data_IF_685714540198
#
_entry.id   IF_685714540198
#
_cell.length_a   1.000
_cell.length_b   1.000
_cell.length_c   1.000
_cell.angle_alpha   90.00
_cell.angle_beta   90.00
_cell.angle_gamma   90.00
#
_symmetry.space_group_name_H-M   'P 1'
#
loop_
_entity.id
_entity.type
_entity.pdbx_description
1 polymer ?
#
# COMPACT_ATOMS: atom_id res chain seq x y z
N UNK A 1 5.82 18.22 17.66
CA UNK A 1 4.72 18.87 16.42
C UNK A 1 4.75 17.64 15.53
N UNK A 2 3.84 17.55 14.87
CA UNK A 2 3.52 16.13 14.29
C UNK A 2 4.87 16.54 12.74
N UNK A 3 5.03 16.13 12.10
CA UNK A 3 6.09 15.89 11.28
C UNK A 3 5.23 16.01 9.53
N UNK A 4 3.92 15.95 9.31
CA UNK A 4 3.64 16.04 8.02
C UNK A 4 3.45 17.47 7.47
N UNK A 5 4.03 17.64 6.26
CA UNK A 5 3.46 19.38 5.56
C UNK A 5 1.99 20.00 5.69
N UNK A 6 0.99 18.49 5.49
CA UNK A 6 -0.35 19.01 4.98
C UNK A 6 -1.25 19.20 5.93
N UNK A 7 -1.89 20.37 6.15
CA UNK A 7 -2.74 21.28 7.40
C UNK A 7 -3.92 19.60 7.87
N UNK A 8 -4.43 18.85 6.22
CA UNK A 8 -5.83 17.98 6.80
C UNK A 8 -5.02 16.57 7.40
N UNK A 9 -3.54 16.16 7.63
CA UNK A 9 -3.50 15.19 8.50
C UNK A 9 -3.93 15.09 10.19
N UNK A 10 -4.25 16.46 10.39
CA UNK A 10 -4.24 16.21 11.66
C UNK A 10 -5.87 16.69 11.96
N UNK A 11 -7.22 15.24 11.68
CA UNK A 11 -8.28 15.32 11.65
C UNK A 11 -9.08 13.52 12.26
N UNK A 12 -9.81 13.96 12.38
CA UNK A 12 -10.62 12.76 13.24
C UNK A 12 -10.37 12.18 14.41
N UNK A 13 -9.81 12.92 15.86
CA UNK A 13 -9.79 12.47 16.73
C UNK A 13 -10.72 11.09 17.82
N UNK A 14 -9.78 10.05 18.13
CA UNK A 14 -10.43 9.26 18.84
C UNK A 14 -9.95 9.19 20.26
N UNK A 15 -10.28 9.51 21.76
CA UNK A 15 -9.75 9.36 22.47
C UNK A 15 -10.52 7.98 23.31
N UNK A 16 -9.18 7.39 24.06
CA UNK A 16 -9.62 5.84 24.51
C UNK A 16 -9.27 5.81 26.10
N UNK A 17 -9.60 5.66 27.07
CA UNK A 17 -9.20 5.25 28.18
C UNK A 17 -8.83 3.79 28.76
N UNK A 18 -7.70 3.38 29.04
CA UNK A 18 -7.18 2.42 29.12
C UNK A 18 -7.96 1.61 30.42
N UNK A 19 -7.56 0.39 31.01
CA UNK A 19 -7.71 -0.04 32.09
C UNK A 19 -7.32 0.47 33.10
N UNK A 20 -6.08 0.95 32.63
CA UNK A 20 -5.35 1.30 34.42
C UNK A 20 -5.17 3.16 34.55
N UNK A 21 -6.25 3.55 33.76
CA UNK A 21 -6.76 4.71 33.49
C UNK A 21 -6.07 5.52 32.97
N UNK A 22 -5.32 5.20 31.97
CA UNK A 22 -4.61 5.88 31.40
C UNK A 22 -4.89 6.43 29.96
N UNK A 23 -5.59 7.68 29.47
CA UNK A 23 -5.96 8.11 28.07
C UNK A 23 -4.59 8.30 27.06
N UNK A 24 -5.32 7.71 26.18
CA UNK A 24 -5.10 7.73 24.88
C UNK A 24 -5.41 8.64 23.55
N UNK A 25 -4.87 9.17 22.68
CA UNK A 25 -5.55 10.02 21.62
C UNK A 25 -4.89 9.62 20.68
N UNK A 26 -5.87 8.61 20.21
CA UNK A 26 -5.77 8.56 18.34
C UNK A 26 -6.13 9.83 17.17
N UNK A 27 -5.27 9.64 16.15
CA UNK A 27 -6.04 10.77 15.01
C UNK A 27 -5.20 10.85 13.78
N UNK A 28 -5.50 11.62 12.53
CA UNK A 28 -4.60 11.69 11.60
C UNK A 28 -5.41 10.88 9.85
N UNK A 29 -4.95 12.15 8.88
CA UNK A 29 -5.51 11.70 7.96
C UNK A 29 -4.13 11.70 6.67
N UNK A 30 -4.31 10.50 5.99
CA UNK A 30 -2.65 9.59 5.93
C UNK A 30 -1.72 9.36 5.99
N UNK A 31 -1.89 9.83 7.99
CA UNK A 31 -0.93 9.19 8.78
C UNK A 31 -1.67 8.95 9.73
N UNK A 32 -1.41 8.02 10.60
CA UNK A 32 -2.13 7.51 11.28
C UNK A 32 -1.10 7.74 13.46
N UNK A 33 -1.34 8.78 14.04
CA UNK A 33 -1.03 9.04 15.10
C UNK A 33 -1.57 8.29 16.13
N UNK A 34 -0.76 8.03 17.28
CA UNK A 34 -0.69 7.95 18.64
C UNK A 34 -0.58 8.60 20.05
N UNK A 35 -0.96 8.82 20.94
CA UNK A 35 -0.16 9.45 21.48
C UNK A 35 -0.93 9.25 22.90
N UNK A 36 -0.53 9.73 24.38
CA UNK A 36 -0.65 9.39 25.68
C UNK A 36 -1.22 11.04 26.37
N UNK A 37 -2.04 11.17 27.17
CA UNK A 37 -2.50 12.22 27.25
C UNK A 37 -2.39 12.28 29.03
N UNK A 38 -2.35 13.49 29.55
CA UNK A 38 -2.27 13.93 30.77
C UNK A 38 -3.59 13.86 31.54
N UNK A 39 -3.85 13.28 33.04
CA UNK A 39 -5.11 12.95 33.18
C UNK A 39 -6.39 14.19 32.82
N UNK A 40 -5.08 15.53 32.36
CA UNK A 40 -6.28 16.65 32.58
C UNK A 40 -7.41 16.61 31.02
N UNK A 41 -6.41 15.55 30.03
CA UNK A 41 -7.27 15.18 28.93
C UNK A 41 -7.10 16.21 27.59
N UNK A 42 -6.36 17.53 27.89
CA UNK A 42 -6.61 18.86 27.02
C UNK A 42 -4.83 18.91 26.52
N UNK A 43 -3.92 18.14 27.35
CA UNK A 43 -2.64 18.03 27.27
C UNK A 43 -1.52 16.61 26.66
N UNK A 44 -1.10 16.77 25.94
CA UNK A 44 -0.08 15.64 25.92
C UNK A 44 0.89 14.96 26.49
N UNK A 45 0.99 14.07 26.89
CA UNK A 45 2.04 13.39 27.70
C UNK A 45 2.87 12.56 27.45
N UNK A 46 4.18 13.30 26.82
CA UNK A 46 5.01 12.36 25.67
C UNK A 46 5.53 12.43 24.35
N UNK A 47 5.99 11.33 23.50
CA UNK A 47 6.05 11.46 22.48
C UNK A 47 4.55 11.37 21.53
N UNK A 48 4.40 11.79 20.39
CA UNK A 48 3.73 11.41 19.20
C UNK A 48 4.48 9.76 18.98
N UNK A 49 3.53 9.36 18.52
CA UNK A 49 3.75 7.80 17.91
C UNK A 49 3.66 7.49 16.81
N UNK A 50 3.89 7.36 15.50
CA UNK A 50 3.37 7.22 14.58
C UNK A 50 2.84 5.37 14.59
N UNK A 51 1.62 5.26 13.97
CA UNK A 51 0.89 3.93 13.72
C UNK A 51 1.10 3.68 12.18
N UNK A 52 2.31 3.03 11.76
CA UNK A 52 2.16 2.40 10.44
C UNK A 52 1.21 1.53 10.20
N UNK A 53 0.02 1.26 9.75
CA UNK A 53 -0.92 0.61 9.13
C UNK A 53 -1.37 0.56 7.42
N UNK A 54 -1.79 -0.63 6.80
CA UNK A 54 -2.05 -0.97 5.94
C UNK A 54 -2.79 -0.12 5.09
N UNK A 55 -3.43 0.18 3.91
CA UNK A 55 -4.51 1.19 3.56
C UNK A 55 -4.79 2.10 4.34
N UNK A 56 -4.25 2.56 5.54
CA UNK A 56 -4.55 3.79 6.52
C UNK A 56 -5.02 4.76 5.57
N UNK A 57 -6.36 5.80 5.70
CA UNK A 57 -7.27 6.74 5.00
C UNK A 57 -6.93 7.86 6.21
N UNK A 58 -8.06 7.28 7.10
CA UNK A 58 -8.37 8.59 8.08
C UNK A 58 -9.42 7.93 9.69
N UNK A 59 -9.73 8.84 10.64
CA UNK A 59 -10.94 8.44 11.14
C UNK A 59 -10.34 6.70 11.91
N UNK A 60 -9.19 7.10 13.10
CA UNK A 60 -8.82 5.96 13.47
C UNK A 60 -9.88 5.66 14.87
N UNK A 61 -10.21 4.62 15.25
CA UNK A 61 -11.18 4.64 16.20
C UNK A 61 -10.35 3.50 16.98
N UNK A 62 -9.97 3.99 17.89
CA UNK A 62 -8.94 2.90 19.69
C UNK A 62 -9.92 2.56 20.16
N UNK A 63 -10.07 1.31 20.69
CA UNK A 63 -10.50 0.78 21.92
C UNK A 63 -9.82 -0.37 22.36
N UNK A 64 -10.54 -1.03 23.53
CA UNK A 64 -9.63 -2.28 23.75
C UNK A 64 -10.91 -3.08 24.15
N UNK A 65 -10.59 -4.92 24.00
CA UNK A 65 -11.74 -5.82 24.34
C UNK A 65 -10.24 -6.69 25.12
N UNK A 66 -10.40 -7.40 26.22
CA UNK A 66 -9.98 -8.12 27.28
C UNK A 66 -8.41 -8.20 27.22
N UNK A 67 -7.60 -8.13 26.43
CA UNK A 67 -5.90 -8.39 25.90
C UNK A 67 -5.68 -7.87 24.95
N UNK A 68 -6.49 -7.36 23.88
CA UNK A 68 -6.46 -6.80 22.71
C UNK A 68 -6.65 -5.06 22.62
N UNK A 69 -5.80 -4.75 22.13
CA UNK A 69 -5.84 -2.99 21.81
C UNK A 69 -6.60 -3.33 19.88
N UNK A 70 -7.50 -2.38 19.57
CA UNK A 70 -8.04 -2.49 18.54
C UNK A 70 -8.05 -0.78 17.91
N UNK A 71 -7.68 -1.34 16.75
CA UNK A 71 -7.69 0.23 15.55
C UNK A 71 -8.41 -0.08 14.42
N UNK A 72 -9.75 0.33 14.35
CA UNK A 72 -10.55 0.35 13.22
C UNK A 72 -10.45 1.71 12.64
N UNK A 73 -10.55 1.84 11.46
CA UNK A 73 -9.87 2.70 10.65
C UNK A 73 -10.67 2.83 9.41
N UNK A 74 -10.95 3.96 8.69
CA UNK A 74 -11.07 4.08 6.92
C UNK A 74 -10.09 4.19 6.48
N UNK A 75 -10.07 3.38 5.73
CA UNK A 75 -9.03 2.82 4.59
C UNK A 75 -9.75 2.96 3.23
N UNK A 76 -8.98 3.40 1.77
CA UNK A 76 -9.28 4.28 0.42
C UNK A 76 -8.97 2.39 0.06
N UNK A 77 -10.37 1.89 -0.48
CA UNK A 77 -10.82 0.71 -1.26
C UNK A 77 -10.30 1.10 -2.41
N UNK A 78 -9.04 1.15 -2.92
CA UNK A 78 -8.37 1.55 -3.93
C UNK A 78 -9.06 0.40 -5.00
N UNK A 79 -10.70 0.45 -5.10
CA UNK A 79 -11.08 0.35 -6.39
C UNK A 79 -12.20 1.71 -6.38
N UNK A 80 -12.51 2.52 -7.10
CA UNK A 80 -13.24 3.34 -7.89
C UNK A 80 -13.41 4.45 -6.59
N UNK A 81 -12.29 4.78 -5.17
CA UNK A 81 -12.02 5.85 -4.97
C UNK A 81 -13.16 5.99 -3.56
N UNK A 82 -13.86 4.82 -2.85
CA UNK A 82 -14.85 4.80 -1.84
C UNK A 82 -14.01 3.93 -0.95
N UNK A 83 -13.85 4.45 -0.04
CA UNK A 83 -13.52 3.91 1.50
C UNK A 83 -14.21 2.73 2.02
N UNK A 84 -13.55 1.91 2.53
CA UNK A 84 -13.87 0.77 3.80
C UNK A 84 -13.62 0.86 4.89
N UNK A 85 -14.01 -0.01 5.49
CA UNK A 85 -13.59 -0.17 7.13
C UNK A 85 -12.36 -1.33 7.14
N UNK A 86 -11.08 -1.10 7.40
CA UNK A 86 -10.43 -2.04 8.09
C UNK A 86 -10.44 -2.23 9.38
N UNK A 87 -9.05 -3.07 9.91
CA UNK A 87 -8.88 -3.12 11.02
C UNK A 87 -7.91 -3.55 11.56
N UNK A 88 -6.50 -3.73 12.75
CA UNK A 88 -5.32 -4.02 13.20
C UNK A 88 -5.82 -4.28 14.93
N UNK A 89 -4.89 -5.33 15.09
CA UNK A 89 -4.98 -5.25 16.92
C UNK A 89 -3.68 -5.31 16.94
N UNK A 90 -3.60 -4.71 18.50
CA UNK A 90 -2.10 -5.20 19.39
C UNK A 90 -2.33 -5.54 20.72
N UNK A 91 -1.06 -6.20 21.36
CA UNK A 91 -1.23 -6.73 22.80
C UNK A 91 -0.70 -5.63 23.51
N UNK A 92 0.24 -4.36 22.94
CA UNK A 92 0.22 -3.66 23.63
C UNK A 92 -0.15 -2.01 22.74
N UNK A 93 -0.67 -0.85 23.37
CA UNK A 93 -1.50 0.55 22.83
C UNK A 93 -0.55 0.79 21.89
N UNK A 94 0.84 0.94 21.99
CA UNK A 94 2.31 1.21 21.21
C UNK A 94 2.59 1.03 19.93
N UNK A 95 2.01 -0.45 20.14
CA UNK A 95 2.12 -2.00 18.79
C UNK A 95 2.99 -3.04 19.80
N UNK A 96 3.70 -3.75 18.61
CA UNK A 96 3.48 -4.03 17.01
C UNK A 96 1.76 -4.05 16.64
N UNK A 97 1.66 -3.37 16.12
CA UNK A 97 0.26 -3.64 15.40
C UNK A 97 0.16 -4.39 14.32
N UNK A 98 -1.16 -5.02 14.15
CA UNK A 98 -1.28 -6.64 13.08
C UNK A 98 -2.10 -6.41 12.20
N UNK A 99 -2.77 -6.06 11.42
CA UNK A 99 -3.53 -6.30 10.23
C UNK A 99 -4.42 -7.41 9.75
N UNK A 100 -5.67 -6.96 10.62
CA UNK A 100 -6.55 -8.17 10.45
C UNK A 100 -7.46 -8.23 9.25
N UNK A 101 -7.35 -7.46 7.98
CA UNK A 101 -8.24 -7.25 7.18
C UNK A 101 -9.32 -6.03 7.55
N UNK A 102 -10.73 -6.44 6.28
CA UNK A 102 -11.69 -5.86 6.16
C UNK A 102 -12.56 -6.14 7.00
N UNK A 103 -13.75 -4.82 7.80
CA UNK A 103 -14.46 -5.27 8.73
C UNK A 103 -15.71 -5.12 7.94
N UNK A 104 -16.00 -3.70 6.88
CA UNK A 104 -17.40 -4.13 6.36
C UNK A 104 -16.59 -2.83 4.69
N UNK A 105 -17.38 -3.64 3.83
CA UNK A 105 -17.23 -2.79 2.58
C UNK A 105 -18.14 -1.37 2.40
N UNK A 106 -17.27 -1.06 1.70
CA UNK A 106 -17.89 1.00 0.96
C UNK A 106 -19.31 0.66 1.67
N UNK A 107 -19.64 2.28 1.97
CA UNK A 107 -20.80 2.60 2.28
C UNK A 107 -21.61 2.75 1.28
N UNK A 108 -23.19 2.73 1.05
CA UNK A 108 -23.76 2.95 -0.09
C UNK A 108 -23.87 4.24 0.17
N UNK A 109 -23.70 5.07 -1.23
CA UNK A 109 -23.78 6.70 -1.70
C UNK A 109 -22.96 7.40 -1.17
N UNK A 110 -21.87 7.16 -0.74
CA UNK A 110 -21.05 7.68 0.18
C UNK A 110 -19.74 7.29 -0.39
N UNK A 111 -19.03 8.21 -0.71
CA UNK A 111 -17.34 7.77 -0.83
C UNK A 111 -16.88 7.49 0.47
N UNK A 112 -17.08 8.32 1.49
CA UNK A 112 -16.92 8.09 2.95
C UNK A 112 -17.22 7.13 4.08
N UNK A 113 -16.55 5.98 4.80
CA UNK A 113 -17.06 5.71 5.46
C UNK A 113 -16.38 5.53 6.97
N UNK A 114 -17.17 6.10 8.15
CA UNK A 114 -16.36 6.44 9.41
C UNK A 114 -16.64 5.72 10.94
N UNK A 115 -15.98 4.61 10.98
CA UNK A 115 -16.00 4.44 12.52
C UNK A 115 -16.50 4.72 13.49
N UNK A 116 -17.63 3.79 14.36
CA UNK A 116 -17.92 4.30 15.90
C UNK A 116 -18.45 3.14 16.73
N UNK A 117 -17.26 2.78 17.71
CA UNK A 117 -17.67 1.40 17.49
C UNK A 117 -17.68 1.44 19.78
N UNK A 118 -19.03 0.73 20.19
CA UNK A 118 -19.19 1.18 21.45
C UNK A 118 -19.72 -0.54 21.96
N UNK A 119 -19.83 -0.40 23.70
CA UNK A 119 -20.13 -2.03 23.80
C UNK A 119 -21.26 -1.23 25.07
N UNK A 120 -22.73 -1.47 24.35
CA UNK A 120 -23.91 -1.11 25.48
C UNK A 120 -24.49 -2.38 25.84
N UNK A 121 -24.71 -2.52 27.12
CA UNK A 121 -25.24 -3.31 27.76
C UNK A 121 -25.30 -4.95 27.28
N UNK A 122 -23.73 -5.05 27.59
CA UNK A 122 -23.20 -6.41 27.33
C UNK A 122 -23.10 -6.62 25.28
N UNK A 123 -23.57 -6.07 24.66
CA UNK A 123 -23.49 -5.79 23.05
C UNK A 123 -22.81 -5.07 22.91
N UNK A 124 -21.82 -5.13 21.69
CA UNK A 124 -21.17 -4.56 20.92
C UNK A 124 -21.67 -4.10 19.53
N UNK A 125 -21.76 -2.81 19.25
CA UNK A 125 -22.21 -2.22 18.36
C UNK A 125 -21.39 -1.76 17.10
N UNK A 126 -21.29 -1.73 15.89
CA UNK A 126 -20.78 -0.30 14.97
C UNK A 126 -21.71 0.32 14.30
N UNK A 127 -21.29 1.73 14.82
CA UNK A 127 -21.91 2.80 14.08
C UNK A 127 -20.78 3.25 12.76
N UNK A 128 -21.79 3.45 11.54
CA UNK A 128 -20.93 4.27 10.35
C UNK A 128 -22.37 5.36 9.92
N UNK A 129 -21.55 5.75 8.50
CA UNK A 129 -22.72 6.57 7.79
C UNK A 129 -22.76 6.16 6.24
N UNK A 130 -23.84 6.26 6.00
CA UNK A 130 -24.17 5.95 4.46
C UNK A 130 -24.64 7.70 4.01
N UNK A 131 -25.11 8.03 2.93
CA UNK A 131 -26.20 8.88 2.33
C UNK A 131 -26.82 8.29 1.19
N UNK A 132 -28.04 7.17 1.94
CA UNK A 132 -28.95 7.26 1.46
C UNK A 132 -30.79 7.78 1.92
N UNK A 133 -30.19 8.05 3.02
CA UNK A 133 -31.34 8.61 3.59
C UNK A 133 -32.84 9.31 3.20
N UNK A 134 -33.40 9.39 2.29
CA UNK A 134 -34.50 10.38 2.07
C UNK A 134 -35.41 11.14 3.11
N UNK A 135 -35.69 12.35 3.52
CA UNK A 135 -36.37 13.09 4.21
C UNK A 135 -37.90 13.31 3.57
N UNK A 136 -38.95 13.50 4.81
CA UNK A 136 -40.31 13.49 4.04
C UNK A 136 -40.49 14.47 3.35
N UNK A 137 -39.54 15.70 3.44
CA UNK A 137 -39.84 16.80 2.34
C UNK A 137 -39.38 16.34 0.96
N UNK A 138 -38.67 15.09 0.41
CA UNK A 138 -38.13 14.76 -0.40
C UNK A 138 -36.88 14.76 -0.97
N UNK A 139 -36.05 15.54 -0.43
CA UNK A 139 -34.73 15.84 0.35
C UNK A 139 -33.67 14.39 0.15
N UNK A 140 -33.17 14.29 -0.71
CA UNK A 140 -32.12 12.70 -0.61
C UNK A 140 -30.92 12.80 0.01
N UNK A 141 -30.20 11.74 0.55
CA UNK A 141 -28.90 11.52 0.92
C UNK A 141 -27.92 11.90 -0.43
N UNK A 142 -26.79 12.27 -0.19
CA UNK A 142 -25.58 12.35 -1.53
C UNK A 142 -24.34 12.79 -1.04
N UNK A 143 -23.40 13.07 -1.19
CA UNK A 143 -21.96 13.46 -1.05
C UNK A 143 -22.05 14.32 -0.10
N UNK A 144 -21.57 14.49 0.99
CA UNK A 144 -22.13 15.72 2.11
C UNK A 144 -23.39 16.02 3.00
N UNK A 145 -24.53 14.95 2.14
CA UNK A 145 -25.69 14.34 3.20
C UNK A 145 -25.75 13.39 3.73
N UNK A 146 -25.06 12.90 4.78
CA UNK A 146 -24.81 11.05 5.42
C UNK A 146 -26.03 11.61 5.84
N UNK A 147 -26.16 9.93 6.63
CA UNK A 147 -27.04 9.72 7.66
C UNK A 147 -26.54 9.16 8.52
N UNK A 148 -26.48 8.31 10.01
CA UNK A 148 -25.92 7.32 10.70
C UNK A 148 -26.79 6.23 10.58
N UNK A 149 -25.87 5.12 10.67
CA UNK A 149 -26.43 3.68 10.72
C UNK A 149 -25.98 3.06 12.27
N UNK A 150 -26.31 1.86 12.00
CA UNK A 150 -25.79 1.28 12.95
C UNK A 150 -25.86 -0.48 12.89
N UNK A 151 -25.08 -1.27 13.28
CA UNK A 151 -25.24 -2.99 13.01
C UNK A 151 -24.56 -3.51 14.52
N UNK A 152 -24.65 -4.63 14.53
CA UNK A 152 -24.35 -5.43 16.11
C UNK A 152 -22.79 -5.37 15.18
N UNK A 153 -22.06 -5.60 16.50
CA UNK A 153 -20.67 -6.32 16.11
C UNK A 153 -20.65 -7.49 17.09
N UNK A 154 -19.80 -8.19 16.25
CA UNK A 154 -19.37 -9.79 17.18
C UNK A 154 -18.02 -10.01 16.82
N UNK A 155 -17.22 -10.42 17.90
CA UNK A 155 -15.89 -11.17 17.83
C UNK A 155 -16.16 -12.91 17.43
N UNK A 156 -14.88 -13.51 17.30
CA UNK A 156 -15.11 -14.82 16.92
C UNK A 156 -13.82 -15.24 18.67
N UNK A 157 -13.99 -16.77 18.60
CA UNK A 157 -13.53 -17.33 19.98
C UNK A 157 -11.68 -16.66 20.22
N UNK A 158 -11.35 -16.22 19.23
CA UNK A 158 -9.53 -15.43 18.94
C UNK A 158 -9.59 -14.05 19.37
N UNK A 159 -11.08 -13.50 19.56
CA UNK A 159 -11.28 -12.14 20.01
C UNK A 159 -11.21 -11.25 18.44
N UNK A 160 -11.13 -11.48 17.45
CA UNK A 160 -11.35 -11.07 16.23
C UNK A 160 -12.36 -10.56 15.85
N UNK A 161 -12.39 -9.21 15.20
CA UNK A 161 -13.85 -8.63 14.38
C UNK A 161 -14.14 -9.66 13.39
N UNK A 162 -15.68 -9.95 13.76
CA UNK A 162 -16.08 -10.42 12.78
C UNK A 162 -16.64 -10.03 11.50
N UNK A 163 -16.56 -10.33 10.10
CA UNK A 163 -17.32 -9.30 9.52
C UNK A 163 -18.85 -8.27 9.13
N UNK A 164 -18.47 -7.65 9.19
CA UNK A 164 -19.95 -7.01 9.15
C UNK A 164 -20.76 -6.68 8.21
N UNK A 165 -22.01 -7.35 7.66
CA UNK A 165 -22.96 -6.62 6.88
C UNK A 165 -24.08 -5.51 7.11
N UNK A 166 -23.24 -4.12 6.34
CA UNK A 166 -24.90 -3.12 6.21
C UNK A 166 -25.97 -4.08 5.60
N UNK A 167 -26.69 -3.24 6.98
CA UNK A 167 -28.49 -3.87 6.54
C UNK A 167 -29.39 -2.83 6.64
N UNK A 168 -30.43 -2.74 5.83
CA UNK A 168 -31.78 -1.94 6.22
C UNK A 168 -32.24 -1.88 7.56
N UNK A 169 -32.43 -3.10 8.58
CA UNK A 169 -32.72 -3.32 9.45
C UNK A 169 -31.70 -2.85 10.37
N UNK A 170 -30.24 -2.87 10.38
CA UNK A 170 -29.64 -2.22 11.54
C UNK A 170 -29.98 -3.11 12.69
N UNK A 171 -29.77 -2.20 13.51
CA UNK A 171 -30.33 -2.88 15.09
C UNK A 171 -31.96 -3.15 15.44
N UNK A 172 -32.76 -2.58 14.38
CA UNK A 172 -35.08 -2.36 14.99
C UNK A 172 -35.13 -4.15 14.79
N UNK A 173 -34.31 -5.40 14.26
CA UNK A 173 -34.40 -6.79 14.49
C UNK A 173 -33.43 -7.19 15.35
N UNK A 174 -33.89 -8.44 15.83
CA UNK A 174 -32.68 -8.96 17.24
C UNK A 174 -31.63 -9.43 16.46
N UNK A 175 -30.23 -9.32 17.50
CA UNK A 175 -28.79 -9.75 16.65
C UNK A 175 -28.60 -10.99 16.57
N UNK A 176 -28.69 -11.32 14.76
CA UNK A 176 -28.05 -12.50 14.65
C UNK A 176 -26.63 -12.35 14.29
N UNK A 177 -25.79 -13.67 15.44
CA UNK A 177 -24.90 -13.58 15.41
C UNK A 177 -24.40 -14.02 13.92
N UNK A 178 -23.42 -13.91 12.85
CA UNK A 178 -23.30 -14.78 11.66
C UNK A 178 -22.49 -16.27 12.55
N UNK A 179 -22.79 -17.16 11.83
CA UNK A 179 -22.02 -18.15 11.92
C UNK A 179 -20.55 -18.05 11.84
N UNK A 180 -19.68 -18.37 12.17
CA UNK A 180 -18.72 -18.74 12.72
C UNK A 180 -18.00 -19.42 11.57
N UNK A 181 -17.45 -19.32 10.84
CA UNK A 181 -16.63 -20.60 10.13
C UNK A 181 -15.18 -20.11 10.48
N UNK A 182 -14.83 -20.72 10.91
CA UNK A 182 -13.36 -20.98 11.34
C UNK A 182 -12.27 -20.63 9.71
N UNK A 183 -11.56 -19.34 9.95
CA UNK A 183 -11.06 -18.69 8.89
C UNK A 183 -9.80 -19.77 8.55
N UNK A 184 -10.11 -20.69 7.62
CA UNK A 184 -8.78 -21.61 7.23
C UNK A 184 -7.68 -20.45 7.37
N UNK A 185 -6.77 -20.52 8.13
CA UNK A 185 -5.75 -20.19 7.82
C UNK A 185 -5.23 -20.00 6.47
N UNK A 186 -5.43 -18.65 5.80
CA UNK A 186 -5.15 -18.30 4.24
C UNK A 186 -3.74 -19.59 4.09
N UNK A 187 -4.50 -20.45 3.98
CA UNK A 187 -3.28 -21.84 3.30
C UNK A 187 -2.06 -21.25 2.90
N UNK A 188 -1.06 -20.86 3.22
CA UNK A 188 0.35 -20.40 2.25
C UNK A 188 -0.23 -20.67 1.18
N UNK A 189 0.06 -19.55 -0.19
CA UNK A 189 -0.60 -20.05 -1.02
C UNK A 189 -0.19 -21.15 -2.15
N UNK A 190 -0.75 -21.91 -2.14
CA UNK A 190 -0.86 -23.40 -2.84
C UNK A 190 0.90 -23.05 -2.71
N UNK A 191 1.86 -24.36 -2.67
CA UNK A 191 2.97 -24.70 -2.73
C UNK A 191 3.21 -24.78 -4.20
N UNK A 192 2.41 -24.69 -5.22
CA UNK A 192 2.48 -24.36 -6.65
C UNK A 192 2.90 -22.75 -6.56
N UNK A 193 3.32 -21.88 -6.05
CA UNK A 193 3.52 -20.57 -5.55
C UNK A 193 4.73 -20.55 -4.36
N UNK A 194 5.11 -21.80 -4.04
CA UNK A 194 6.58 -21.52 -2.98
C UNK A 194 7.67 -20.67 -3.68
N UNK A 195 7.88 -19.88 -2.49
CA UNK A 195 8.96 -19.13 -2.43
C UNK A 195 10.16 -19.68 -3.88
N UNK A 196 9.81 -19.13 -5.13
CA UNK A 196 11.21 -19.46 -6.06
C UNK A 196 12.56 -19.31 -5.03
N UNK A 197 13.11 -20.69 -4.85
CA UNK A 197 14.88 -20.59 -4.51
C UNK A 197 15.65 -19.81 -5.28
N UNK A 198 15.19 -18.75 -6.40
CA UNK A 198 15.86 -17.83 -7.34
C UNK A 198 15.71 -16.45 -6.87
N UNK A 199 14.09 -15.54 -6.42
CA UNK A 199 14.13 -15.05 -5.77
C UNK A 199 13.37 -14.57 -4.33
N UNK A 200 13.42 -13.38 -3.47
CA UNK A 200 13.58 -13.30 -2.00
C UNK A 200 13.06 -11.92 -1.86
N UNK A 201 11.82 -12.58 -1.31
CA UNK A 201 11.20 -10.92 -1.06
C UNK A 201 11.33 -10.49 0.44
N UNK A 202 11.88 -9.45 0.52
CA UNK A 202 11.92 -8.91 1.90
C UNK A 202 11.00 -7.62 1.58
N UNK A 203 9.87 -7.50 2.51
CA UNK A 203 8.55 -6.37 2.78
C UNK A 203 9.16 -5.96 4.25
N UNK A 204 8.61 -4.57 4.59
CA UNK A 204 8.58 -3.67 5.71
C UNK A 204 10.33 -3.39 5.90
N UNK A 205 11.22 -3.36 4.69
CA UNK A 205 12.39 -2.84 5.39
C UNK A 205 12.55 -1.56 5.95
N UNK A 206 12.09 -0.79 5.41
CA UNK A 206 11.86 0.71 5.94
C UNK A 206 10.63 1.56 5.53
N UNK A 207 9.81 2.23 6.65
CA UNK A 207 8.92 2.96 6.68
C UNK A 207 9.33 4.14 6.21
N UNK A 208 8.68 5.02 5.33
CA UNK A 208 8.84 6.27 5.02
C UNK A 208 10.36 6.71 4.90
N UNK A 209 10.86 5.77 3.95
CA UNK A 209 11.74 6.04 3.82
C UNK A 209 12.43 7.59 2.94
N UNK A 210 13.16 8.11 3.06
CA UNK A 210 13.87 9.25 3.01
C UNK A 210 15.00 9.49 2.25
N UNK A 211 15.43 8.07 1.94
CA UNK A 211 16.54 7.44 0.91
C UNK A 211 16.85 5.96 0.95
N UNK A 212 16.98 5.73 0.19
CA UNK A 212 17.00 4.41 0.00
C UNK A 212 18.12 3.20 0.98
N UNK A 213 18.00 2.45 1.36
CA UNK A 213 18.46 2.01 2.12
C UNK A 213 19.89 1.29 1.39
N UNK A 214 20.95 1.23 1.47
CA UNK A 214 22.62 0.94 1.12
C UNK A 214 22.86 2.06 -0.28
N UNK A 215 23.64 1.58 -1.22
CA UNK A 215 23.84 1.74 -2.11
C UNK A 215 23.29 1.81 -3.76
N UNK A 216 22.27 1.90 -4.15
CA UNK A 216 21.64 1.74 -4.88
C UNK A 216 23.06 2.39 -6.78
N UNK A 217 22.84 1.33 -7.70
CA UNK A 217 23.20 2.29 -8.83
C UNK A 217 22.18 3.01 -9.97
N UNK A 218 21.08 2.05 -9.57
CA UNK A 218 20.42 3.25 -10.12
C UNK A 218 18.97 3.77 -9.08
N UNK A 219 18.39 4.56 -8.91
CA UNK A 219 17.19 5.31 -7.72
C UNK A 219 16.70 6.36 -9.00
N UNK A 220 15.18 5.83 -9.26
CA UNK A 220 14.55 6.79 -9.90
C UNK A 220 13.98 8.62 -9.25
N UNK A 221 14.40 8.05 -7.56
CA UNK A 221 13.72 8.85 -6.33
C UNK A 221 14.62 9.17 -5.69
N UNK A 222 15.21 10.23 -5.51
CA UNK A 222 16.03 10.53 -4.37
C UNK A 222 15.55 10.62 -2.69
N UNK A 223 14.07 10.78 -2.20
CA UNK A 223 13.50 10.75 -1.48
C UNK A 223 12.55 10.19 -1.77
N UNK A 224 12.07 8.94 -1.90
CA UNK A 224 11.04 8.05 -1.86
C UNK A 224 9.57 8.38 -1.54
N UNK A 225 9.57 8.85 -0.35
CA UNK A 225 8.79 9.57 1.27
C UNK A 225 7.91 10.87 0.84
N UNK A 226 8.99 11.52 0.06
CA UNK A 226 8.57 12.61 -0.13
C UNK A 226 8.25 12.70 -1.42
N UNK A 227 8.65 12.50 -2.16
CA UNK A 227 8.52 12.47 -3.61
C UNK A 227 7.55 12.15 -4.38
N UNK A 228 7.52 10.87 -4.01
CA UNK A 228 6.91 9.53 -4.67
C UNK A 228 5.39 9.20 -3.68
N UNK A 229 4.34 10.68 -3.89
CA UNK A 229 2.94 10.51 -3.07
C UNK A 229 1.60 10.11 -3.90
N UNK A 230 2.06 9.90 -5.36
CA UNK A 230 0.70 8.99 -6.22
C UNK A 230 0.52 7.82 -5.83
N UNK A 231 -0.24 7.28 -5.48
CA UNK A 231 -0.02 5.36 -5.85
C UNK A 231 -1.13 4.98 -7.54
N UNK A 232 -0.76 3.85 -7.74
CA UNK A 232 -1.20 3.43 -8.38
C UNK A 232 -1.30 1.44 -8.31
N UNK A 233 -2.30 0.92 -8.68
CA UNK A 233 -2.55 -0.74 -8.49
C UNK A 233 -3.28 -0.35 -10.09
N UNK A 234 -3.51 -1.85 -10.09
CA UNK A 234 -4.27 -2.85 -11.33
C UNK A 234 -5.94 -2.49 -11.37
N UNK A 235 -6.29 -2.13 -10.56
CA UNK A 235 -7.65 -0.93 -10.51
C UNK A 235 -7.56 0.09 -10.78
N UNK A 236 -6.57 0.77 -10.97
CA UNK A 236 -6.46 1.82 -11.97
C UNK A 236 -6.73 1.44 -13.62
N UNK A 237 -7.79 2.40 -14.26
CA UNK A 237 -8.40 2.05 -15.70
C UNK A 237 -8.13 0.84 -16.18
N UNK A 238 -8.39 -0.33 -15.38
CA UNK A 238 -7.82 -1.71 -15.74
C UNK A 238 -6.77 -2.30 -16.10
N UNK A 239 -5.73 -1.53 -15.44
CA UNK A 239 -4.18 -1.99 -16.08
C UNK A 239 -4.10 -3.39 -15.11
N UNK A 240 -3.63 -4.10 -16.09
CA UNK A 240 -2.68 -5.43 -16.32
C UNK A 240 -1.62 -5.20 -16.19
N UNK A 241 -0.56 -4.39 -16.19
CA UNK A 241 1.10 -3.85 -15.78
C UNK A 241 0.98 -2.61 -15.65
N UNK A 242 2.29 -2.49 -14.36
CA UNK A 242 2.06 -1.12 -14.40
C UNK A 242 4.24 -1.42 -14.38
N UNK A 243 4.77 -0.54 -15.25
CA UNK A 243 6.05 -0.66 -15.00
C UNK A 243 6.91 0.76 -14.89
N UNK A 244 8.44 0.78 -14.44
CA UNK A 244 9.24 1.77 -14.89
C UNK A 244 10.51 1.40 -15.79
N UNK A 245 10.33 1.92 -16.90
CA UNK A 245 11.62 2.31 -17.84
C UNK A 245 12.46 3.03 -16.69
N UNK A 246 13.96 2.28 -17.22
CA UNK A 246 15.11 3.43 -16.69
C UNK A 246 16.43 2.74 -17.59
N UNK A 247 17.33 3.77 -18.00
CA UNK A 247 18.60 3.60 -19.08
C UNK A 247 20.06 3.29 -17.92
N UNK A 248 20.74 2.36 -17.86
CA UNK A 248 22.24 2.62 -16.81
C UNK A 248 23.09 2.85 -17.76
N UNK A 249 23.95 4.07 -17.30
CA UNK A 249 25.11 4.61 -17.46
C UNK A 249 26.31 4.04 -17.68
N UNK A 250 26.25 2.37 -16.97
CA UNK A 250 27.57 1.69 -16.85
C UNK A 250 26.91 0.21 -17.07
N UNK A 251 27.46 -0.55 -16.94
CA UNK A 251 27.20 -2.11 -17.40
C UNK A 251 27.06 -2.56 -15.50
N UNK A 252 26.44 -3.26 -14.88
CA UNK A 252 26.05 -3.93 -14.06
C UNK A 252 25.52 -5.53 -14.08
N UNK A 253 26.13 -6.06 -13.54
CA UNK A 253 25.18 -7.07 -12.51
C UNK A 253 24.15 -7.28 -11.95
N UNK A 254 22.61 -7.03 -12.31
CA UNK A 254 21.61 -6.57 -10.77
C UNK A 254 21.52 -7.88 -9.88
N UNK A 255 21.36 -7.49 -8.76
CA UNK A 255 21.57 -8.45 -7.34
C UNK A 255 20.34 -8.23 -6.59
N UNK A 256 19.12 -7.18 -6.59
CA UNK A 256 18.36 -6.77 -6.15
C UNK A 256 17.64 -5.16 -6.56
N UNK A 257 16.45 -5.56 -6.47
CA UNK A 257 15.45 -4.47 -6.40
C UNK A 257 14.90 -3.66 -5.50
N UNK A 258 14.74 -2.62 -5.30
CA UNK A 258 13.75 -1.89 -4.42
C UNK A 258 12.88 -1.41 -4.82
N UNK A 259 11.61 -1.45 -4.30
CA UNK A 259 9.95 -0.59 -4.14
C UNK A 259 9.68 -0.37 -3.55
N UNK A 260 9.31 1.02 -3.76
CA UNK A 260 8.71 1.97 -2.61
C UNK A 260 7.50 1.83 -2.40
N UNK A 261 6.48 1.14 -1.80
CA UNK A 261 5.11 0.88 -1.95
C UNK A 261 4.63 -0.18 -0.72
N UNK A 262 3.41 -0.56 -0.83
CA UNK A 262 2.27 -0.85 0.29
C UNK A 262 0.91 -0.77 -0.25
N UNK A 263 0.29 -0.67 0.79
CA UNK A 263 -1.04 -0.88 0.80
C UNK A 263 -1.54 -2.32 0.05
N UNK A 264 -2.80 -2.11 -0.37
CA UNK A 264 -3.64 -3.12 -0.75
C UNK A 264 -3.93 -4.37 -0.07
N UNK A 265 -4.28 -5.47 -0.73
CA UNK A 265 -4.98 -6.19 0.19
C UNK A 265 -4.43 -7.79 -0.24
N UNK A 266 -3.36 -7.74 -0.76
CA UNK A 266 -2.31 -9.01 -0.66
C UNK A 266 -3.00 -9.54 -2.06
N UNK A 267 -1.97 -10.84 -2.39
CA UNK A 267 -2.54 -11.89 -3.17
C UNK A 267 -2.62 -13.15 -2.67
N UNK A 268 -3.75 -13.62 -3.44
CA UNK A 268 -4.05 -15.26 -3.38
C UNK A 268 -4.16 -15.98 -4.01
N UNK A 269 -4.83 -17.53 -4.70
CA UNK A 269 -4.76 -18.12 -5.58
C UNK A 269 -5.26 -17.58 -7.17
N UNK A 270 -6.33 -16.62 -7.06
CA UNK A 270 -6.86 -15.82 -7.58
C UNK A 270 -6.11 -14.12 -7.82
N UNK A 271 -5.35 -13.83 -7.14
CA UNK A 271 -4.97 -12.54 -7.21
C UNK A 271 -3.41 -12.55 -7.41
N UNK A 272 -3.15 -12.79 -8.35
CA UNK A 272 -1.27 -12.98 -8.09
C UNK A 272 -0.54 -11.69 -8.39
N UNK A 273 0.72 -11.46 -8.19
CA UNK A 273 1.58 -10.59 -8.67
C UNK A 273 2.73 -10.90 -9.38
N UNK A 274 3.00 -10.79 -10.62
CA UNK A 274 4.19 -10.87 -10.71
C UNK A 274 5.69 -9.78 -11.34
N UNK A 275 6.58 -10.45 -11.33
CA UNK A 275 7.48 -9.24 -12.03
C UNK A 275 8.42 -9.95 -13.17
N UNK A 276 8.56 -9.01 -14.07
CA UNK A 276 8.87 -9.59 -15.22
C UNK A 276 10.12 -7.53 -15.63
N UNK A 277 11.73 -7.97 -16.75
CA UNK A 277 12.18 -7.35 -16.77
C UNK A 277 12.43 -7.08 -18.24
N UNK A 278 12.05 -5.90 -19.19
CA UNK A 278 12.37 -6.42 -20.86
C UNK A 278 13.51 -5.61 -21.05
N UNK A 279 14.08 -6.40 -21.72
CA UNK A 279 15.53 -5.32 -22.45
C UNK A 279 14.86 -4.82 -23.86
N UNK A 280 14.72 -3.49 -23.93
CA UNK A 280 14.22 -2.91 -25.11
C UNK A 280 15.11 -2.46 -25.84
N UNK A 281 16.55 -2.59 -25.54
CA UNK A 281 17.44 -1.83 -27.10
C UNK A 281 18.24 -0.49 -26.48
N UNK A 282 19.15 -0.66 -27.40
CA UNK A 282 19.20 1.16 -27.43
C UNK A 282 17.90 2.01 -28.26
N UNK A 283 17.34 3.10 -27.48
CA UNK A 283 16.29 3.68 -27.57
C UNK A 283 16.98 5.18 -28.22
N UNK A 284 16.34 5.77 -29.99
CA UNK A 284 16.96 6.34 -30.40
C UNK A 284 15.99 7.45 -29.87
N UNK A 285 14.99 7.96 -29.33
CA UNK A 285 14.28 9.02 -29.03
C UNK A 285 14.10 9.40 -27.68
N UNK A 286 14.56 9.09 -26.92
CA UNK A 286 14.34 8.75 -25.44
C UNK A 286 13.31 8.08 -24.90
N UNK A 287 12.40 8.85 -23.89
CA UNK A 287 11.32 7.73 -23.08
C UNK A 287 10.03 7.61 -24.00
N UNK A 288 9.70 6.52 -24.83
CA UNK A 288 8.87 6.22 -25.87
C UNK A 288 7.52 6.38 -24.98
N UNK A 289 6.93 6.56 -25.60
CA UNK A 289 5.17 6.92 -25.31
C UNK A 289 4.51 5.62 -25.15
N UNK A 290 4.85 4.54 -25.82
CA UNK A 290 4.59 3.25 -25.20
C UNK A 290 6.06 2.15 -25.34
N UNK A 291 5.74 0.68 -25.19
CA UNK A 291 7.06 0.43 -25.45
C UNK A 291 5.98 -1.54 -25.80
N UNK A 292 6.95 -2.22 -26.51
CA UNK A 292 6.42 -3.46 -26.42
C UNK A 292 7.64 -4.47 -25.83
N UNK A 293 6.91 -5.60 -25.52
CA UNK A 293 7.94 -6.00 -24.20
C UNK A 293 9.03 -7.00 -25.51
N UNK A 294 10.25 -7.34 -24.90
CA UNK A 294 11.21 -8.30 -25.78
C UNK A 294 11.44 -9.07 -25.13
N UNK A 295 12.77 -9.48 -24.82
CA UNK A 295 13.52 -10.38 -24.23
C UNK A 295 13.54 -10.22 -22.93
N UNK A 296 12.44 -10.96 -21.72
CA UNK A 296 12.32 -10.63 -20.58
C UNK A 296 13.32 -11.54 -19.87
N UNK A 297 14.24 -10.82 -19.15
CA UNK A 297 15.76 -11.16 -18.27
C UNK A 297 15.12 -11.83 -17.15
N UNK A 298 14.32 -11.75 -16.64
CA UNK A 298 13.93 -12.89 -15.71
C UNK A 298 13.49 -14.55 -15.83
N UNK A 299 13.47 -15.01 -17.27
CA UNK A 299 13.29 -16.10 -17.56
C UNK A 299 12.41 -17.08 -17.44
N UNK A 300 11.42 -16.23 -17.09
CA UNK A 300 9.91 -17.53 -16.72
C UNK A 300 9.13 -17.05 -17.20
N UNK A 301 8.34 -17.83 -18.07
CA UNK A 301 7.59 -17.43 -19.13
C UNK A 301 6.01 -16.53 -18.79
N UNK A 302 5.85 -16.70 -17.87
CA UNK A 302 4.60 -15.77 -16.68
C UNK A 302 5.17 -15.18 -15.47
N UNK A 303 6.28 -14.42 -15.65
CA UNK A 303 7.23 -13.50 -14.71
C UNK A 303 7.12 -14.45 -13.82
N UNK A 304 7.89 -13.76 -12.58
CA UNK A 304 8.37 -14.54 -11.40
C UNK A 304 7.20 -14.12 -10.16
N UNK A 305 6.72 -14.68 -9.55
CA UNK A 305 4.95 -14.70 -8.94
C UNK A 305 5.74 -14.35 -7.45
N UNK A 306 5.55 -13.49 -6.85
CA UNK A 306 5.67 -12.03 -5.87
C UNK A 306 4.47 -12.75 -4.76
N UNK A 307 5.16 -13.11 -3.59
CA UNK A 307 3.92 -13.35 -2.57
C UNK A 307 3.91 -12.26 -2.01
N UNK A 308 2.67 -11.23 -1.89
CA UNK A 308 2.84 -10.10 -0.78
C UNK A 308 1.75 -10.36 0.23
N UNK A 309 2.13 -10.05 0.97
CA UNK A 309 0.81 -9.75 2.88
C UNK A 309 1.20 -8.13 2.38
N UNK A 310 -0.15 -7.75 3.38
CA UNK A 310 -0.92 -6.48 3.37
C UNK A 310 -0.01 -5.80 3.98
N UNK A 311 1.16 -4.33 3.65
CA UNK A 311 1.74 -3.96 4.83
C UNK A 311 1.72 -2.14 4.82
N UNK A 312 2.16 -1.48 5.54
CA UNK A 312 1.92 -0.38 5.71
C UNK A 312 3.18 0.53 4.22
N UNK A 313 2.70 1.43 3.53
CA UNK A 313 3.87 1.47 2.92
C UNK A 313 5.64 1.72 2.89
N UNK A 314 6.37 1.22 2.37
CA UNK A 314 7.89 1.45 2.41
C UNK A 314 8.38 0.81 1.69
N UNK A 315 9.89 0.31 1.90
CA UNK A 315 10.90 -0.13 0.89
C UNK A 315 10.28 -2.04 1.02
N UNK A 316 10.52 -2.61 -0.37
CA UNK A 316 10.04 -4.18 -0.45
C UNK A 316 11.59 -4.23 -1.65
N UNK A 317 12.49 -5.36 -0.86
CA UNK A 317 13.40 -5.76 -1.64
C UNK A 317 13.03 -6.76 -2.20
N UNK A 318 13.30 -7.12 -3.35
CA UNK A 318 13.30 -7.83 -4.15
C UNK A 318 14.88 -8.69 -4.28
N UNK A 319 15.39 -9.77 -4.11
CA UNK A 319 16.65 -9.77 -4.05
C UNK A 319 16.33 -11.49 -4.89
N UNK A 320 17.82 -11.27 -5.96
CA UNK A 320 18.00 -12.43 -7.06
C UNK A 320 18.90 -13.23 -6.66
N UNK A 321 18.91 -14.25 -6.69
CA UNK A 321 19.70 -15.76 -6.55
C UNK A 321 21.05 -15.69 -7.80
N UNK A 322 22.61 -15.90 -7.31
CA UNK A 322 23.41 -15.94 -8.18
C UNK A 322 22.83 -16.32 -9.48
N UNK A 323 21.86 -17.31 -9.52
CA UNK A 323 21.46 -17.77 -11.36
C UNK A 323 20.33 -17.35 -11.85
N UNK A 324 20.00 -15.94 -11.33
CA UNK A 324 18.61 -15.16 -11.82
C UNK A 324 19.72 -13.80 -11.90
N UNK A 325 20.69 -13.04 -12.04
CA UNK A 325 21.24 -11.59 -11.61
C UNK A 325 21.66 -11.60 -13.14
N UNK A 326 20.73 -10.43 -13.94
CA UNK A 326 20.83 -10.28 -15.29
C UNK A 326 21.98 -9.06 -15.24
N UNK A 327 22.94 -9.44 -16.58
CA UNK A 327 23.62 -8.18 -16.88
C UNK A 327 22.84 -7.30 -17.44
N UNK A 328 23.03 -6.08 -16.83
CA UNK A 328 22.55 -4.99 -17.60
C UNK A 328 23.64 -3.81 -18.47
N UNK A 329 23.07 -3.20 -19.42
CA UNK A 329 23.91 -2.75 -20.20
C UNK A 329 24.25 -1.33 -20.22
N UNK A 330 25.03 -0.75 -20.55
CA UNK A 330 24.73 0.88 -20.22
C UNK A 330 24.51 1.25 -21.89
N UNK A 331 23.48 2.37 -21.88
CA UNK A 331 22.74 2.60 -22.77
C UNK A 331 21.60 1.82 -23.39
N UNK A 332 21.35 1.09 -22.72
CA UNK A 332 19.92 -0.02 -22.86
C UNK A 332 18.79 0.97 -22.37
N UNK A 333 17.75 0.86 -22.72
CA UNK A 333 16.77 0.71 -21.72
C UNK A 333 15.99 -0.28 -21.26
N UNK A 334 15.67 -0.47 -20.40
CA UNK A 334 15.08 -1.80 -19.39
C UNK A 334 13.71 -1.52 -19.10
N UNK A 335 12.57 -2.21 -18.97
CA UNK A 335 11.13 -1.83 -18.49
C UNK A 335 11.01 -3.00 -17.57
N UNK A 336 10.83 -2.25 -15.85
CA UNK A 336 10.76 -3.14 -14.77
C UNK A 336 9.09 -2.95 -14.89
N UNK A 337 8.74 -4.04 -14.83
CA UNK A 337 7.09 -4.96 -15.45
C UNK A 337 6.48 -5.37 -14.12
N UNK A 338 6.03 -4.93 -13.43
CA UNK A 338 5.03 -5.63 -12.24
C UNK A 338 3.39 -5.56 -13.27
N UNK A 339 2.79 -6.77 -12.83
CA UNK A 339 1.56 -7.55 -13.40
C UNK A 339 0.74 -8.12 -12.74
N UNK A 340 -0.41 -7.84 -12.70
CA UNK A 340 -1.45 -7.97 -12.03
C UNK A 340 -3.16 -8.15 -12.68
N UNK A 341 -3.56 -9.02 -11.78
CA UNK A 341 -5.18 -8.63 -12.21
C UNK A 341 -5.77 -7.48 -12.47
N UNK A 342 -6.42 -7.50 -13.46
CA UNK A 342 -7.22 -6.63 -14.05
C UNK A 342 -8.30 -6.01 -13.13
N UNK A 343 -8.78 -4.40 -12.67
CA UNK A 343 -10.20 -4.24 -11.20
C UNK A 343 -9.30 -5.12 -9.73
N UNK A 344 -8.22 -5.87 -9.83
CA UNK A 344 -7.32 -5.84 -8.37
C UNK A 344 -6.83 -4.93 -7.84
N UNK A 345 -5.93 -5.51 -6.29
CA UNK A 345 -5.42 -4.08 -5.25
C UNK A 345 -4.70 -4.56 -4.78
N UNK A 346 -3.86 -5.89 -4.79
CA UNK A 346 -2.86 -6.57 -4.42
C UNK A 346 -1.34 -5.91 -3.72
N UNK A 347 -1.43 -4.93 -4.47
CA UNK A 347 -0.48 -3.71 -4.12
C UNK A 347 -0.43 -2.42 -4.53
N UNK A 348 0.06 -1.35 -3.57
CA UNK A 348 -0.07 0.03 -4.52
C UNK A 348 1.58 0.18 -4.72
N UNK A 349 1.59 0.82 -6.10
CA UNK A 349 3.36 1.21 -5.99
C UNK A 349 3.42 2.69 -6.24
N UNK A 350 4.49 3.42 -5.43
CA UNK A 350 4.05 4.69 -5.10
C UNK A 350 4.84 5.08 -6.36
N UNK A 351 4.50 6.40 -6.95
CA UNK A 351 5.27 7.41 -7.79
C UNK A 351 5.20 8.83 -7.55
N UNK A 352 6.04 9.63 -8.13
CA UNK A 352 5.92 10.71 -8.37
C UNK A 352 4.85 11.54 -9.33
N UNK A 353 4.96 13.05 -9.00
CA UNK A 353 3.75 13.74 -9.44
C UNK A 353 4.30 13.98 -11.06
N UNK A 354 5.48 14.59 -10.84
CA UNK A 354 6.46 14.98 -11.84
C UNK A 354 7.87 14.27 -12.22
N UNK A 355 8.12 14.30 -13.76
CA UNK A 355 9.36 13.28 -13.68
C UNK A 355 10.30 13.67 -12.86
N UNK A 356 10.68 12.76 -12.37
CA UNK A 356 12.31 12.80 -11.38
C UNK A 356 13.10 11.94 -11.85
N UNK A 357 13.08 11.72 -12.97
CA UNK A 357 14.22 10.51 -13.44
C UNK A 357 13.95 10.23 -15.47
N UNK A 358 14.92 11.25 -15.52
CA UNK A 358 14.86 11.48 -16.71
C UNK A 358 15.57 10.72 -18.10
N UNK A 359 16.01 9.27 -17.33
CA UNK A 359 16.38 8.63 -18.40
C UNK A 359 15.43 7.35 -18.02
N UNK A 360 13.67 7.16 -17.88
CA UNK A 360 12.65 6.61 -17.59
C UNK A 360 11.48 7.12 -17.74
N UNK A 361 11.09 6.73 -17.39
CA UNK A 361 9.35 6.76 -17.25
C UNK A 361 8.47 5.43 -16.96
N UNK A 362 6.94 5.72 -15.74
CA UNK A 362 6.04 5.13 -15.54
C UNK A 362 5.20 4.79 -16.76
N UNK A 363 4.45 3.53 -16.82
CA UNK A 363 3.63 3.27 -17.69
C UNK A 363 2.27 2.52 -17.18
N UNK A 364 1.33 2.52 -17.26
CA UNK A 364 0.47 1.53 -17.07
C UNK A 364 -0.03 1.26 -18.34
N UNK A 365 -0.36 -0.03 -18.41
CA UNK A 365 -0.32 -0.79 -19.64
C UNK A 365 0.22 -0.71 -21.03
N UNK A 366 1.57 -0.46 -20.58
CA UNK A 366 2.94 0.10 -21.26
C UNK A 366 2.79 1.10 -22.04
N UNK A 367 1.81 2.17 -22.06
CA UNK A 367 1.52 3.49 -21.84
C UNK A 367 1.90 4.43 -21.25
N UNK A 368 2.94 4.89 -21.56
CA UNK A 368 3.56 6.63 -20.81
C UNK A 368 2.31 6.84 -19.62
N UNK A 369 2.34 7.03 -18.30
CA UNK A 369 1.39 7.61 -17.65
C UNK A 369 2.12 8.63 -17.49
N UNK A 370 1.26 9.92 -17.49
CA UNK A 370 1.28 11.68 -17.99
C UNK A 370 0.21 12.08 -17.04
N UNK A 371 1.11 13.11 -15.80
CA UNK A 371 0.11 13.71 -14.23
C UNK A 371 -0.60 14.67 -14.95
N UNK A 372 -1.51 14.78 -14.84
CA UNK A 372 -2.98 15.58 -15.38
C UNK A 372 -2.92 16.91 -14.68
N UNK A 373 -1.93 17.18 -13.33
CA UNK A 373 -2.01 18.23 -12.80
C UNK A 373 -0.90 19.19 -12.68
N UNK A 374 -0.46 19.79 -13.98
CA UNK A 374 0.10 20.92 -14.18
C UNK A 374 -0.14 21.43 -15.78
N UNK A 375 0.68 22.66 -16.18
CA UNK A 375 0.65 22.88 -17.49
C UNK A 375 1.55 22.22 -17.99
N UNK A 376 0.73 20.82 -18.93
CA UNK A 376 1.57 20.20 -19.59
C UNK A 376 1.80 18.76 -19.16
N UNK A 377 1.50 17.80 -19.83
CA UNK A 377 1.59 16.29 -19.57
C UNK A 377 2.73 15.57 -19.35
N UNK A 378 3.56 16.65 -18.23
CA UNK A 378 4.93 15.86 -17.33
C UNK A 378 5.00 14.40 -17.39
N UNK A 379 6.06 13.55 -17.79
CA UNK A 379 6.41 12.00 -16.89
C UNK A 379 6.14 11.90 -15.78
N UNK A 380 6.20 11.16 -15.64
CA UNK A 380 5.92 10.43 -13.86
C UNK A 380 6.97 9.25 -13.90
N UNK A 381 7.30 8.88 -12.33
CA UNK A 381 7.92 7.95 -12.17
C UNK A 381 7.79 6.98 -10.67
N UNK A 382 7.51 5.81 -10.77
CA UNK A 382 7.46 4.69 -9.95
C UNK A 382 8.96 4.90 -9.52
N UNK A 383 8.79 4.87 -7.84
CA UNK A 383 9.91 4.90 -7.14
C UNK A 383 10.62 3.68 -7.05
N UNK A 384 11.59 3.52 -7.43
CA UNK A 384 12.51 2.34 -7.63
C UNK A 384 14.18 2.55 -7.14
N UNK A 385 14.77 1.55 -7.03
CA UNK A 385 16.59 1.39 -6.72
C UNK A 385 16.76 -0.13 -7.11
N UNK A 386 17.72 -0.13 -7.95
CA UNK A 386 18.13 -1.42 -8.26
C UNK A 386 20.08 -1.40 -8.32
N UNK A 387 20.46 -1.89 -7.40
CA UNK A 387 21.47 -2.70 -7.14
C UNK A 387 22.40 -4.07 -7.36
N UNK A 388 23.44 -3.98 -7.60
CA UNK A 388 24.63 -4.66 -8.14
C UNK A 388 26.05 -4.44 -7.73
N UNK A 389 26.33 -5.05 -8.82
CA UNK A 389 28.40 -5.01 -9.05
C UNK A 389 28.64 -4.41 -10.15
N UNK A 390 29.25 -3.14 -10.69
CA UNK A 390 29.33 -2.62 -11.91
C UNK A 390 30.46 -3.56 -12.50
N UNK A 391 30.37 -3.85 -14.03
CA UNK A 391 31.21 -4.90 -14.94
C UNK A 391 32.57 -3.68 -15.17
N UNK A 392 33.76 -3.71 -14.48
CA UNK A 392 34.90 -3.03 -15.00
C UNK A 392 35.07 -3.15 -16.42
N UNK A 393 34.87 -2.28 -17.27
CA UNK A 393 35.60 -2.83 -18.82
C UNK A 393 36.74 -2.98 -18.97
N UNK A 394 37.46 -4.02 -18.98
CA UNK A 394 39.28 -4.30 -19.03
C UNK A 394 39.39 -3.58 -20.32
N UNK A 395 39.93 -2.10 -19.56
CA UNK A 395 41.24 -1.87 -21.07
C UNK A 395 42.00 -2.51 -20.90
N UNK A 396 41.92 -2.84 -22.57
CA UNK A 396 42.78 -3.79 -23.24
C UNK A 396 43.92 -3.22 -23.65
N UNK A 397 45.01 -2.87 -23.17
CA UNK A 397 45.74 -1.62 -23.34
C UNK A 397 46.05 -2.43 -24.56
N UNK A 398 46.11 -1.72 -25.78
CA UNK A 398 46.88 -2.18 -26.81
C UNK A 398 48.56 -1.84 -26.73
N UNK A 399 49.22 -2.51 -25.62
CA UNK A 399 50.59 -2.24 -26.51
C UNK A 399 51.01 -1.97 -27.58
N UNK A 400 51.27 -0.70 -27.93
CA UNK A 400 51.73 -0.43 -29.01
C UNK A 400 53.50 -0.80 -29.10
N UNK A 401 53.90 -1.60 -29.18
CA UNK A 401 55.01 -2.32 -29.61
C UNK A 401 55.99 -0.82 -31.00
N UNK A 402 56.28 -0.13 -30.62
CA UNK A 402 57.34 0.52 -31.09
C UNK A 402 58.89 -0.43 -31.35
N UNK A 403 58.72 -0.57 -32.44
CA UNK A 403 60.02 -1.55 -33.26
C UNK A 403 60.78 -0.24 -33.52
#
# INVERSE_FOLDING_TARGET
>A
MTPSPYPWDYIDPTVFMDDDGTPWMAWGNRNCYLVRLKPSLVELDGPIHRVHLPNYTEEPWLFKRGRLYYLVYAAFGHQGMWEKICYATATNVIGPWVYRGIVTDQAANSYTIHPGIIQFRGQWYFFYHNAVLELPDGRKGALGRRSVCVEYMFFDPQGLIMPIKQTVEGVSIPAIPPLYEPRVPLLPVPSMLAPSNIVFIQQNVCYDPTNWPGNPIICTVTNPYYYATETTSFNYRGSTNLAQTFTPKIDFRLQRMAFYGGDGFGVDMTNVLAIALFDLGKLEAGEPDTYGPRTNLLEVIQGLSLIYQPQPPGIIFVDFAPSLQPVLRAGHTYALEIQGLRDSAPFFWYRTRRDAYILGAAYANRTKIRANRGPGPEASDFAVALYGVPIQQTIVGRWLLLG
#
